data_IF_071265860428
#
_entry.id   IF_071265860428
#
_cell.length_a   1.000
_cell.length_b   1.000
_cell.length_c   1.000
_cell.angle_alpha   90.00
_cell.angle_beta   90.00
_cell.angle_gamma   90.00
#
_symmetry.space_group_name_H-M   'P 1'
#
loop_
_entity.id
_entity.type
_entity.pdbx_description
1 polymer ?
#
# COMPACT_ATOMS: atom_id res chain seq x y z
N UNK A 1 -1.14 -14.55 -14.15
CA UNK A 1 -0.24 -14.64 -12.52
C UNK A 1 -1.14 -13.61 -11.91
N UNK A 2 -0.87 -13.57 -10.18
CA UNK A 2 -0.97 -12.25 -9.83
C UNK A 2 -0.08 -11.19 -9.58
N UNK A 3 -0.22 -10.01 -9.59
CA UNK A 3 0.82 -8.86 -9.85
C UNK A 3 1.21 -8.86 -8.23
N UNK A 4 2.49 -9.08 -8.48
CA UNK A 4 3.44 -8.51 -7.42
C UNK A 4 2.96 -7.73 -6.19
N UNK A 5 2.45 -6.52 -6.45
CA UNK A 5 1.91 -5.48 -5.18
C UNK A 5 0.56 -5.92 -4.76
N UNK A 6 -0.40 -6.57 -5.59
CA UNK A 6 -1.47 -7.36 -5.32
C UNK A 6 -0.80 -8.40 -4.15
N UNK A 7 0.05 -9.23 -4.25
CA UNK A 7 0.56 -9.72 -3.02
C UNK A 7 0.69 -9.18 -2.25
N UNK A 8 2.35 -8.04 -1.96
CA UNK A 8 2.10 -6.71 -0.91
C UNK A 8 1.11 -6.82 -0.46
N UNK A 9 -0.15 -6.07 -1.16
CA UNK A 9 -1.19 -5.39 -0.35
C UNK A 9 -1.95 -6.56 0.71
N UNK A 10 -2.45 -7.88 -0.01
CA UNK A 10 -2.33 -8.60 0.93
C UNK A 10 -1.73 -8.90 1.91
N UNK A 11 -0.45 -9.24 2.00
CA UNK A 11 0.44 -9.35 3.06
C UNK A 11 -0.09 -8.63 4.46
N UNK A 12 0.38 -6.84 3.81
CA UNK A 12 0.31 -5.96 4.48
C UNK A 12 -1.68 -5.96 5.83
N UNK A 13 -2.21 -6.50 4.77
CA UNK A 13 -3.68 -7.03 5.29
C UNK A 13 -3.49 -8.01 6.29
N UNK A 14 -2.47 -8.69 6.12
CA UNK A 14 -2.71 -10.09 7.11
C UNK A 14 -1.94 -9.85 8.09
N UNK A 15 -0.99 -9.07 7.76
CA UNK A 15 0.13 -8.61 8.66
C UNK A 15 -1.11 -7.44 10.07
N UNK A 16 -1.10 -6.47 9.67
CA UNK A 16 -2.07 -5.36 10.41
C UNK A 16 -3.53 -6.77 10.97
N UNK A 17 -3.13 -8.13 11.02
CA UNK A 17 -4.55 -9.14 11.42
C UNK A 17 -5.64 -9.08 10.78
N UNK A 18 -6.44 -8.32 9.55
CA UNK A 18 -7.04 -7.25 9.53
C UNK A 18 -8.40 -8.39 8.22
N UNK A 19 -7.19 -9.70 8.33
CA UNK A 19 -7.46 -10.58 7.20
C UNK A 19 -6.81 -12.15 6.77
N UNK A 20 -7.21 -12.92 6.31
CA UNK A 20 -6.84 -14.35 6.31
C UNK A 20 -6.73 -14.79 4.96
N UNK A 21 -5.32 -14.77 4.58
CA UNK A 21 -5.22 -15.22 3.46
C UNK A 21 -5.08 -16.84 2.67
N UNK A 22 -5.68 -17.07 2.05
CA UNK A 22 -5.70 -18.27 1.43
C UNK A 22 -5.06 -18.28 -0.24
N UNK A 23 -4.21 -19.00 0.25
CA UNK A 23 -3.48 -18.94 -1.41
C UNK A 23 -4.49 -20.04 -2.22
N UNK A 24 -4.14 -20.02 -3.63
CA UNK A 24 -4.66 -20.14 -4.98
C UNK A 24 -5.04 -21.72 -4.90
N UNK A 25 -3.52 -22.47 -4.44
CA UNK A 25 -3.49 -24.08 -4.59
C UNK A 25 -4.40 -24.41 -3.31
N UNK A 26 -4.89 -24.03 -2.25
CA UNK A 26 -5.84 -24.51 -1.11
C UNK A 26 -7.07 -23.85 -1.44
N UNK A 27 -7.62 -23.41 -2.45
CA UNK A 27 -9.00 -22.67 -2.79
C UNK A 27 -9.82 -24.30 -2.79
N UNK A 28 -10.38 -24.91 -1.45
CA UNK A 28 -11.07 -26.23 -1.03
C UNK A 28 -12.19 -25.52 -0.42
N UNK A 29 -13.70 -25.88 -0.81
CA UNK A 29 -14.79 -25.61 -0.15
C UNK A 29 -14.77 -25.20 1.17
N UNK A 30 -14.02 -26.88 1.92
CA UNK A 30 -13.71 -26.45 3.46
C UNK A 30 -12.85 -25.28 3.85
N UNK A 31 -11.66 -25.18 3.24
CA UNK A 31 -10.70 -24.35 3.87
C UNK A 31 -11.59 -22.85 3.42
N UNK A 32 -11.91 -22.48 2.79
CA UNK A 32 -12.63 -21.12 2.71
C UNK A 32 -14.03 -20.73 3.62
N UNK A 33 -14.97 -21.99 3.64
CA UNK A 33 -15.49 -21.64 5.03
C UNK A 33 -15.02 -21.50 6.45
N UNK A 34 -14.38 -22.00 6.96
CA UNK A 34 -13.09 -22.82 8.34
C UNK A 34 -12.53 -21.05 7.87
N UNK A 35 -12.26 -20.42 7.19
CA UNK A 35 -11.60 -19.12 6.54
C UNK A 35 -12.85 -18.11 7.18
N UNK A 36 -13.83 -18.12 6.89
CA UNK A 36 -14.96 -16.99 6.78
C UNK A 36 -15.78 -17.40 8.47
N UNK A 37 -15.90 -18.88 8.95
CA UNK A 37 -15.79 -18.74 10.02
C UNK A 37 -15.39 -18.04 11.09
N UNK A 38 -14.10 -18.41 11.36
CA UNK A 38 -12.63 -17.48 11.81
C UNK A 38 -12.72 -16.13 11.39
N UNK A 39 -12.97 -15.30 10.37
CA UNK A 39 -12.68 -14.01 10.41
C UNK A 39 -14.13 -13.58 11.36
N UNK A 40 -15.37 -14.37 10.83
CA UNK A 40 -16.78 -13.86 11.41
C UNK A 40 -16.78 -13.71 13.05
N UNK A 41 -16.16 -14.78 13.62
CA UNK A 41 -16.66 -14.99 14.89
C UNK A 41 -15.40 -14.56 15.53
N UNK A 42 -14.34 -14.36 15.23
CA UNK A 42 -12.96 -13.47 15.95
C UNK A 42 -13.03 -11.98 15.62
N UNK A 43 -13.92 -11.15 17.26
CA UNK A 43 -14.27 -10.17 16.31
C UNK A 43 -12.92 -9.27 16.71
N UNK A 44 -11.54 -9.33 16.79
CA UNK A 44 -10.20 -8.94 16.41
C UNK A 44 -10.24 -8.29 14.84
N UNK A 45 -10.39 -9.42 14.08
CA UNK A 45 -10.01 -8.67 12.63
C UNK A 45 -10.93 -7.53 12.11
N UNK A 46 -12.43 -7.73 12.38
CA UNK A 46 -13.45 -6.29 12.69
C UNK A 46 -12.53 -4.91 13.14
N UNK A 47 -11.80 -4.85 14.08
CA UNK A 47 -11.84 -4.41 14.85
C UNK A 47 -10.15 -3.61 14.28
N UNK A 48 -9.43 -4.40 13.59
CA UNK A 48 -7.99 -4.27 13.37
C UNK A 48 -8.41 -3.74 11.72
N UNK A 49 -9.13 -4.22 11.00
CA UNK A 49 -9.82 -4.10 10.15
C UNK A 49 -10.21 -2.69 10.45
N UNK A 50 -10.81 -2.16 11.13
CA UNK A 50 -11.31 -0.56 11.14
C UNK A 50 -10.32 0.56 11.72
N UNK A 51 -9.05 -0.07 12.53
CA UNK A 51 -7.66 0.11 12.87
C UNK A 51 -6.90 1.01 11.58
N UNK A 52 -6.60 0.34 10.61
CA UNK A 52 -6.19 0.03 9.34
C UNK A 52 -7.07 1.13 8.68
N UNK A 53 -8.22 1.00 8.59
CA UNK A 53 -8.69 2.05 7.55
C UNK A 53 -8.64 3.28 7.76
N UNK A 54 -8.46 3.56 9.45
CA UNK A 54 -8.66 4.69 9.98
C UNK A 54 -7.41 5.35 9.93
N UNK A 55 -5.95 4.62 9.98
CA UNK A 55 -4.82 4.66 9.61
C UNK A 55 -4.58 5.10 8.02
N UNK A 56 -5.53 4.51 7.41
CA UNK A 56 -5.03 4.81 5.65
C UNK A 56 -5.82 6.18 5.67
N UNK A 57 -6.73 7.02 6.39
CA UNK A 57 -7.43 7.85 5.94
C UNK A 57 -6.91 8.87 6.56
N UNK A 58 -5.72 9.19 7.47
CA UNK A 58 -5.14 9.84 8.28
C UNK A 58 -4.05 10.19 6.85
N UNK A 59 -3.62 9.37 6.01
CA UNK A 59 -2.53 10.37 5.25
C UNK A 59 -3.17 10.84 4.21
N UNK A 60 -3.15 12.08 3.97
CA UNK A 60 -3.36 13.21 2.88
C UNK A 60 -2.44 12.95 1.80
N UNK A 61 -2.82 11.57 1.36
CA UNK A 61 -2.07 11.24 0.06
C UNK A 61 -1.87 12.60 -1.01
N UNK A 62 -2.96 13.26 -1.45
CA UNK A 62 -3.02 14.10 -2.56
C UNK A 62 -1.84 15.37 -2.32
N UNK A 63 -2.15 15.35 -1.14
CA UNK A 63 -1.32 16.36 -0.63
C UNK A 63 0.22 16.23 -0.36
N UNK A 64 0.61 14.99 0.03
CA UNK A 64 2.20 14.61 0.10
C UNK A 64 2.30 14.16 -1.16
N UNK A 65 1.50 13.78 -1.87
CA UNK A 65 2.59 13.35 -3.28
C UNK A 65 2.60 14.37 -4.20
N UNK A 66 1.48 16.12 -4.00
CA UNK A 66 1.79 17.04 -4.59
C UNK A 66 3.38 17.39 -3.88
N UNK A 67 2.87 17.73 -2.61
CA UNK A 67 4.29 18.70 -2.16
C UNK A 67 5.40 17.62 -2.99
N UNK A 68 5.61 16.23 -2.35
CA UNK A 68 6.79 15.39 -3.19
C UNK A 68 7.25 15.87 -4.62
N UNK A 69 6.52 16.02 -5.58
CA UNK A 69 6.36 16.48 -6.61
C UNK A 69 6.83 17.44 -7.34
N UNK A 70 6.55 18.48 -6.19
CA UNK A 70 6.91 20.04 -6.63
C UNK A 70 7.94 20.13 -6.06
N UNK A 71 8.76 19.62 -4.64
CA UNK A 71 10.04 19.82 -4.10
C UNK A 71 10.88 18.88 -5.49
N UNK A 72 10.45 18.00 -5.91
CA UNK A 72 11.47 17.01 -7.03
C UNK A 72 11.34 17.94 -8.10
N UNK A 73 10.59 18.92 -8.66
CA UNK A 73 10.55 20.05 -9.60
C UNK A 73 11.79 21.10 -9.52
N UNK A 74 11.51 21.52 -8.37
CA UNK A 74 12.17 22.53 -7.59
C UNK A 74 13.46 22.39 -7.69
N UNK A 75 13.96 21.00 -6.83
CA UNK A 75 15.42 20.87 -6.28
C UNK A 75 16.18 20.26 -7.28
N UNK A 76 15.35 18.91 -7.95
CA UNK A 76 15.97 18.19 -8.54
C UNK A 76 16.13 18.62 -10.27
N UNK A 77 15.06 19.03 -10.83
CA UNK A 77 15.11 19.19 -12.55
C UNK A 77 15.55 20.67 -12.48
N UNK A 78 15.48 21.58 -11.18
CA UNK A 78 15.78 22.79 -11.32
C UNK A 78 17.45 23.03 -11.02
N UNK A 79 18.27 21.65 -10.45
CA UNK A 79 19.78 21.91 -10.28
C UNK A 79 20.16 21.39 -11.59
N UNK A 80 19.56 20.33 -12.55
CA UNK A 80 19.84 19.63 -13.84
C UNK A 80 19.97 20.86 -14.81
N UNK A 81 19.11 21.73 -14.83
CA UNK A 81 18.92 22.57 -15.62
C UNK A 81 20.00 23.73 -15.55
N UNK A 82 20.69 24.24 -14.56
CA UNK A 82 21.62 24.92 -14.00
C UNK A 82 23.00 24.21 -14.42
N UNK A 83 23.04 23.30 -14.19
CA UNK A 83 24.20 22.23 -14.66
C UNK A 83 24.57 22.41 -15.98
N UNK A 84 23.32 22.09 -16.59
CA UNK A 84 23.54 21.98 -18.08
C UNK A 84 23.47 22.93 -19.13
N UNK A 85 23.04 24.35 -18.52
CA UNK A 85 23.45 25.53 -18.78
C UNK A 85 24.93 26.32 -18.64
N UNK A 86 25.42 26.06 -17.49
CA UNK A 86 26.61 26.62 -17.12
C UNK A 86 28.19 25.71 -18.17
N UNK A 87 27.46 24.40 -18.25
CA UNK A 87 28.41 23.20 -19.02
C UNK A 87 28.37 23.70 -20.72
N UNK A 88 27.02 24.57 -21.19
CA UNK A 88 27.31 25.08 -22.68
C UNK A 88 27.46 26.47 -22.69
N UNK A 89 28.23 27.27 -21.81
CA UNK A 89 29.13 28.35 -21.73
C UNK A 89 30.52 28.14 -21.79
N UNK A 90 31.30 26.69 -21.77
CA UNK A 90 32.69 26.76 -22.20
C UNK A 90 32.90 26.47 -23.62
#
# INVERSE_FOLDING_TARGET
SMQPEQQINLDHIVQAGAGIRVPAVRWKKRIIRLAIEEITQNAAYRKNAEKLRDEMRRIDSRRATAAAIWDFIINKLGEEKRDALDAGQK
#
